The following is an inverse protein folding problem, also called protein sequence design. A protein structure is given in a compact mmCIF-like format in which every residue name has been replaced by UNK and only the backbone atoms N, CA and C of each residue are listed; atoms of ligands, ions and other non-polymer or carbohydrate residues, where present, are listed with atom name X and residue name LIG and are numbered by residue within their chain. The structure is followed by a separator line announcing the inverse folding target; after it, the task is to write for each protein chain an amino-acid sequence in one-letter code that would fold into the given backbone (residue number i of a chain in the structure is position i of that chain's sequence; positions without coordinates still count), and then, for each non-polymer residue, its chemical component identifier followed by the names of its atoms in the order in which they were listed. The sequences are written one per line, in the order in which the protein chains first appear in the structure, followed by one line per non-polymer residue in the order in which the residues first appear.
data_IF_771635368122
#
_entry.id   IF_771635368122
#
_cell.length_a   1.000
_cell.length_b   1.000
_cell.length_c   1.000
_cell.angle_alpha   90.00
_cell.angle_beta   90.00
_cell.angle_gamma   90.00
#
_symmetry.space_group_name_H-M   'P 1'
#
loop_
_entity.id
_entity.type
_entity.pdbx_description
1 polymer ?
#
# COMPACT_ATOMS: atom_id res chain seq x y z
N UNK A 1 -15.23 3.49 -49.00
CA UNK A 1 -14.16 2.72 -48.73
C UNK A 1 -14.82 3.10 -47.13
N UNK A 2 -15.40 2.12 -45.89
CA UNK A 2 -14.86 2.10 -45.04
C UNK A 2 -14.01 2.09 -43.90
N UNK A 3 -13.73 3.06 -43.37
CA UNK A 3 -12.36 3.63 -42.51
C UNK A 3 -12.54 2.49 -41.47
N UNK A 4 -11.43 1.32 -41.60
CA UNK A 4 -12.17 0.20 -40.89
C UNK A 4 -10.62 0.39 -39.91
N UNK A 5 -9.54 1.63 -40.00
CA UNK A 5 -8.55 1.63 -39.36
C UNK A 5 -8.60 2.47 -37.75
N UNK A 6 -9.92 3.16 -38.37
CA UNK A 6 -10.65 3.62 -36.88
C UNK A 6 -11.45 2.98 -35.92
N UNK A 7 -11.58 1.54 -35.85
CA UNK A 7 -12.15 1.14 -35.54
C UNK A 7 -11.07 -0.06 -34.71
N UNK A 8 -10.17 -0.30 -35.30
CA UNK A 8 -8.97 -0.61 -34.58
C UNK A 8 -8.31 0.02 -33.37
N UNK A 9 -7.94 1.59 -33.42
CA UNK A 9 -7.82 2.65 -32.98
C UNK A 9 -8.60 2.41 -31.55
N UNK A 10 -10.30 2.03 -31.34
CA UNK A 10 -11.03 2.71 -30.51
C UNK A 10 -10.56 1.11 -29.64
N UNK A 11 -10.25 0.15 -30.34
CA UNK A 11 -10.48 -1.49 -29.33
C UNK A 11 -9.27 -1.49 -28.25
N UNK A 12 -7.95 -0.61 -29.23
CA UNK A 12 -6.89 -0.30 -28.75
C UNK A 12 -6.54 0.18 -26.99
N UNK A 13 -7.16 1.57 -27.69
CA UNK A 13 -7.54 2.46 -26.80
C UNK A 13 -8.75 1.99 -25.43
N UNK A 14 -9.41 0.96 -25.43
CA UNK A 14 -10.16 0.50 -24.19
C UNK A 14 -9.68 -0.96 -23.66
N UNK A 15 -8.57 -0.95 -24.39
CA UNK A 15 -7.78 -2.31 -23.85
C UNK A 15 -6.63 -1.52 -22.70
N UNK A 16 -6.32 -0.51 -23.61
CA UNK A 16 -5.04 0.08 -22.08
C UNK A 16 -5.66 1.25 -21.23
N UNK A 17 -7.12 1.52 -21.05
CA UNK A 17 -7.90 1.91 -20.25
C UNK A 17 -8.58 0.39 -19.32
N UNK A 18 -8.55 -0.58 -19.50
CA UNK A 18 -9.09 -1.75 -18.97
C UNK A 18 -7.57 -2.13 -18.06
N UNK A 19 -6.51 -2.42 -18.80
CA UNK A 19 -5.42 -2.66 -18.20
C UNK A 19 -5.07 -1.58 -16.87
N UNK A 20 -4.30 -0.26 -17.06
CA UNK A 20 -4.60 0.51 -15.56
C UNK A 20 -5.62 0.54 -15.28
N UNK A 21 -6.75 0.34 -15.29
CA UNK A 21 -7.91 0.42 -14.27
C UNK A 21 -7.40 -0.79 -13.44
N UNK A 22 -6.83 -2.12 -14.17
CA UNK A 22 -6.58 -3.45 -13.04
C UNK A 22 -5.20 -3.27 -12.54
N UNK A 23 -4.43 -2.33 -12.80
CA UNK A 23 -3.18 -2.55 -12.24
C UNK A 23 -2.92 -1.78 -10.82
N UNK A 24 -4.43 -1.13 -11.01
CA UNK A 24 -4.57 -0.47 -9.15
C UNK A 24 -5.25 -0.98 -8.02
N UNK A 25 -5.45 -2.56 -8.93
CA UNK A 25 -6.15 -3.49 -7.66
C UNK A 25 -4.85 -4.77 -7.09
N UNK A 26 -3.41 -4.32 -7.84
CA UNK A 26 -2.89 -5.23 -6.85
C UNK A 26 -2.34 -4.97 -5.30
N UNK A 27 -2.68 -5.67 -4.01
CA UNK A 27 -2.56 -5.82 -2.98
C UNK A 27 -3.30 -4.69 -1.75
N UNK A 28 -4.69 -4.93 -1.65
CA UNK A 28 -5.16 -3.91 -0.99
C UNK A 28 -5.65 -5.34 0.31
N UNK A 29 -5.40 -6.41 -0.05
CA UNK A 29 -5.66 -7.40 0.70
C UNK A 29 -4.93 -8.04 1.67
N UNK A 30 -3.77 -7.78 2.62
CA UNK A 30 -3.09 -7.96 3.40
C UNK A 30 -2.69 -6.63 4.48
N UNK A 31 -3.45 -7.23 5.71
CA UNK A 31 -3.38 -6.15 6.66
C UNK A 31 -1.48 -5.88 6.69
N UNK A 32 -1.27 -4.48 6.25
CA UNK A 32 0.10 -3.79 5.65
C UNK A 32 0.41 -4.06 6.93
N UNK A 33 1.27 -4.77 7.67
CA UNK A 33 2.22 -4.52 8.75
C UNK A 33 3.39 -3.94 8.44
N UNK A 34 3.61 -3.15 8.58
CA UNK A 34 5.01 -2.50 8.00
C UNK A 34 5.89 -2.21 10.02
N UNK A 35 7.15 -2.78 9.53
CA UNK A 35 8.06 -2.66 10.96
C UNK A 35 8.86 -1.48 10.34
N UNK A 36 8.79 0.00 11.22
CA UNK A 36 9.46 0.91 11.35
C UNK A 36 10.46 1.03 11.97
N UNK A 37 10.90 0.37 12.90
CA UNK A 37 12.10 0.23 13.75
C UNK A 37 11.54 0.23 15.52
N UNK A 38 12.77 0.48 16.07
CA UNK A 38 12.81 1.14 17.70
C UNK A 38 11.42 1.91 17.93
N UNK A 39 10.75 1.49 19.01
CA UNK A 39 9.61 2.53 19.11
C UNK A 39 10.89 3.81 20.11
N UNK A 40 11.93 3.52 20.37
CA UNK A 40 12.39 4.94 21.56
C UNK A 40 12.94 6.52 19.94
N UNK A 41 13.05 5.60 18.44
CA UNK A 41 12.93 6.71 17.37
C UNK A 41 11.92 7.10 17.16
N UNK A 42 10.06 6.33 17.08
CA UNK A 42 9.10 6.98 16.95
C UNK A 42 8.19 7.28 17.82
N UNK A 43 8.96 8.18 18.59
CA UNK A 43 7.93 8.63 20.07
C UNK A 43 6.47 8.63 20.23
N UNK A 44 6.25 9.34 18.99
CA UNK A 44 4.44 8.48 18.50
C UNK A 44 4.18 8.03 17.03
N UNK A 45 4.75 7.16 17.25
CA UNK A 45 4.49 5.86 16.67
C UNK A 45 2.98 5.82 15.85
N UNK A 46 1.90 6.35 16.24
CA UNK A 46 0.84 6.12 15.72
C UNK A 46 0.23 7.02 14.65
N UNK A 47 0.92 8.65 15.03
CA UNK A 47 1.04 9.71 14.32
C UNK A 47 2.16 9.17 12.84
N UNK A 48 3.07 8.68 13.17
CA UNK A 48 3.79 8.78 12.24
C UNK A 48 3.70 7.76 11.32
N UNK A 49 2.94 6.88 11.59
CA UNK A 49 2.36 5.64 10.22
C UNK A 49 1.21 6.46 9.93
N UNK A 50 0.39 7.23 10.44
CA UNK A 50 -0.73 7.93 9.75
C UNK A 50 -0.19 9.19 8.71
N UNK A 51 1.36 9.43 9.04
CA UNK A 51 1.93 10.56 8.00
C UNK A 51 2.76 9.67 6.85
N UNK A 52 2.75 8.14 6.97
CA UNK A 52 3.22 7.49 5.94
C UNK A 52 2.20 6.36 5.26
N UNK A 53 1.29 7.02 4.85
CA UNK A 53 -0.04 6.78 4.33
C UNK A 53 -0.71 5.15 4.90
N UNK A 54 -0.39 4.61 6.65
CA UNK A 54 -0.99 4.00 7.22
C UNK A 54 -2.45 4.24 7.64
N UNK A 55 -2.82 3.35 8.33
CA UNK A 55 -4.49 3.66 9.39
C UNK A 55 -3.72 4.17 10.60
N UNK A 56 -2.86 3.49 11.05
CA UNK A 56 -2.31 3.65 12.39
C UNK A 56 -0.82 2.99 12.46
N UNK A 57 -0.57 3.06 13.83
CA UNK A 57 0.30 2.43 14.33
C UNK A 57 0.77 2.12 15.70
N UNK A 58 1.11 1.19 16.35
CA UNK A 58 1.52 0.89 18.21
C UNK A 58 3.17 0.13 17.76
N UNK A 59 3.62 0.63 19.40
CA UNK A 59 4.57 0.13 19.76
C UNK A 59 4.34 -1.75 20.29
N UNK A 60 4.50 -2.27 19.30
CA UNK A 60 4.57 -3.57 20.41
C UNK A 60 6.11 -4.78 20.60
N UNK A 61 5.85 -5.72 21.47
CA UNK A 61 7.16 -6.57 21.59
C UNK A 61 7.35 -7.43 20.24
N UNK A 62 8.49 -7.74 19.17
CA UNK A 62 8.89 -8.71 18.50
C UNK A 62 8.63 -10.30 19.20
N UNK A 63 8.76 -10.21 20.41
CA UNK A 63 8.54 -11.68 21.17
C UNK A 63 8.49 -11.56 22.45
N UNK A 64 7.55 -12.00 23.49
CA UNK A 64 7.66 -12.52 25.04
C UNK A 64 8.38 -11.77 25.79
N UNK A 65 10.05 -12.64 25.33
CA UNK A 65 11.39 -12.07 26.07
C UNK A 65 11.75 -11.29 25.36
N UNK A 66 11.42 -10.54 24.65
CA UNK A 66 12.09 -9.10 24.26
C UNK A 66 11.73 -7.93 25.17
N UNK A 67 13.19 -7.30 25.40
CA UNK A 67 13.31 -6.34 25.84
C UNK A 67 13.25 -4.67 25.13
N UNK A 68 12.59 -5.02 24.34
CA UNK A 68 12.39 -3.85 23.14
C UNK A 68 11.42 -3.86 22.67
N UNK A 69 10.62 -2.33 21.95
CA UNK A 69 9.41 -2.36 21.46
C UNK A 69 9.59 -1.82 19.98
N UNK A 70 9.12 -2.26 18.79
CA UNK A 70 9.08 -1.58 18.00
C UNK A 70 7.18 -1.52 17.51
N UNK A 71 7.68 -0.06 16.47
CA UNK A 71 6.47 1.07 16.03
C UNK A 71 6.40 -0.22 14.74
N UNK A 72 5.11 -0.55 14.94
CA UNK A 72 4.49 -1.30 13.72
C UNK A 72 3.20 -0.44 12.78
N UNK A 73 3.64 0.10 11.82
CA UNK A 73 1.62 0.18 11.05
C UNK A 73 0.96 -0.49 10.85
N UNK A 74 0.02 -0.21 10.98
CA UNK A 74 -1.45 -1.25 10.40
C UNK A 74 -1.98 -0.43 8.97
N UNK A 75 -1.74 -0.95 7.80
CA UNK A 75 -3.00 -0.52 7.11
C UNK A 75 -4.13 -1.31 6.50
#
# INVERSE_FOLDING_TARGET
MASSSKCFFLVFLCLVVLLTLESTKADHDRSRLIVQGPCEKFPDCNQHCIEVPFIGGKCVKPSPDATYLLCVCFG
#
